data_IF_886157907403
#
_entry.id   IF_886157907403
#
_cell.length_a   1.000
_cell.length_b   1.000
_cell.length_c   1.000
_cell.angle_alpha   90.00
_cell.angle_beta   90.00
_cell.angle_gamma   90.00
#
_symmetry.space_group_name_H-M   'P 1'
#
loop_
_entity.id
_entity.type
_entity.pdbx_description
1 polymer ?
#
# COMPACT_ATOMS: atom_id res chain seq x y z
N UNK A 1 -22.23 49.00 -50.32
CA UNK A 1 -22.22 47.75 -50.09
C UNK A 1 -21.04 46.79 -49.35
N UNK A 2 -20.92 46.47 -48.45
CA UNK A 2 -19.85 45.72 -47.31
C UNK A 2 -18.70 46.01 -47.40
N UNK A 3 -17.94 46.46 -46.15
CA UNK A 3 -17.05 46.49 -45.51
C UNK A 3 -16.84 45.18 -44.86
N UNK A 4 -15.84 44.10 -45.22
CA UNK A 4 -15.80 42.82 -44.48
C UNK A 4 -14.03 43.05 -43.49
N UNK A 5 -14.01 43.91 -42.44
CA UNK A 5 -13.17 43.56 -41.89
C UNK A 5 -13.53 42.09 -40.67
N UNK A 6 -12.22 41.37 -41.02
CA UNK A 6 -12.03 40.31 -40.48
C UNK A 6 -11.27 40.60 -38.82
N UNK A 7 -11.55 41.23 -37.85
CA UNK A 7 -10.48 41.52 -36.78
C UNK A 7 -10.12 40.08 -35.93
N UNK A 8 -9.10 39.90 -35.42
CA UNK A 8 -8.31 38.97 -34.89
C UNK A 8 -9.21 39.50 -33.47
N UNK A 9 -9.78 37.93 -32.93
CA UNK A 9 -10.80 37.53 -31.81
C UNK A 9 -9.96 36.24 -31.42
N UNK A 10 -9.11 36.33 -30.78
CA UNK A 10 -8.63 36.18 -29.57
C UNK A 10 -9.68 35.13 -28.46
N UNK A 11 -8.49 34.46 -27.33
CA UNK A 11 -9.12 33.18 -27.04
C UNK A 11 -9.54 33.33 -25.77
N UNK A 12 -10.52 32.32 -26.53
CA UNK A 12 -10.86 31.88 -24.48
C UNK A 12 -10.34 30.46 -24.82
N UNK A 13 -9.32 30.40 -24.09
CA UNK A 13 -8.68 29.12 -23.19
C UNK A 13 -9.39 29.67 -21.53
N UNK A 14 -10.51 29.10 -21.82
CA UNK A 14 -11.55 29.11 -20.15
C UNK A 14 -10.75 28.36 -19.65
N UNK A 15 -9.47 28.66 -18.98
CA UNK A 15 -8.79 28.62 -17.81
C UNK A 15 -10.21 28.38 -16.23
N UNK A 16 -10.26 27.10 -16.22
CA UNK A 16 -11.02 26.72 -14.77
C UNK A 16 -10.31 27.44 -13.97
N UNK A 17 -10.70 28.66 -13.50
CA UNK A 17 -10.18 29.88 -12.16
C UNK A 17 -10.69 28.52 -10.95
N UNK A 18 -9.71 27.49 -10.75
CA UNK A 18 -9.56 27.39 -9.00
C UNK A 18 -10.02 28.21 -8.49
N UNK A 19 -11.54 27.73 -8.00
CA UNK A 19 -12.33 28.70 -7.01
C UNK A 19 -11.84 28.62 -5.49
N UNK A 20 -10.78 29.62 -5.29
CA UNK A 20 -10.13 29.32 -3.66
C UNK A 20 -11.00 29.54 -2.65
N UNK A 21 -12.03 30.20 -3.25
CA UNK A 21 -12.71 30.68 -2.23
C UNK A 21 -14.11 29.68 -1.30
N UNK A 22 -13.97 28.53 -2.19
CA UNK A 22 -14.86 27.31 -1.78
C UNK A 22 -14.02 25.92 -1.41
N UNK A 23 -12.70 26.38 -0.90
CA UNK A 23 -11.76 25.07 -0.95
C UNK A 23 -11.44 25.20 0.41
N UNK A 24 -11.41 23.82 1.05
CA UNK A 24 -10.90 24.17 2.56
C UNK A 24 -9.94 24.22 2.70
N UNK A 25 -9.09 25.35 3.12
CA UNK A 25 -7.78 25.13 3.78
C UNK A 25 -7.51 24.67 4.71
N UNK A 26 -6.41 23.70 4.96
CA UNK A 26 -6.21 23.02 6.70
C UNK A 26 -4.80 23.74 6.42
N UNK A 27 -4.35 24.00 7.65
CA UNK A 27 -3.19 24.13 8.24
C UNK A 27 -3.10 23.32 9.28
N UNK A 28 -1.62 22.32 9.25
CA UNK A 28 -1.38 21.15 10.24
C UNK A 28 0.27 21.35 10.27
N UNK A 29 0.61 21.14 11.49
CA UNK A 29 1.64 20.42 12.15
C UNK A 29 2.72 19.66 11.05
N UNK A 30 3.48 19.56 10.89
CA UNK A 30 4.47 18.18 9.87
C UNK A 30 6.28 18.20 10.42
N UNK A 31 6.32 17.17 10.45
CA UNK A 31 7.44 16.95 10.71
C UNK A 31 8.59 16.74 9.52
N UNK A 32 10.02 17.89 9.95
CA UNK A 32 10.96 17.52 9.33
C UNK A 32 11.97 16.99 9.47
N UNK A 33 12.34 15.80 8.37
CA UNK A 33 13.79 15.26 8.71
C UNK A 33 14.50 15.63 7.83
N UNK A 34 15.38 16.19 7.90
CA UNK A 34 16.96 16.65 7.33
C UNK A 34 18.11 15.76 7.33
N UNK A 35 19.12 15.67 6.19
CA UNK A 35 20.08 15.53 6.07
C UNK A 35 21.01 16.14 5.36
N UNK A 36 22.02 17.14 5.96
CA UNK A 36 22.77 17.91 5.18
C UNK A 36 21.34 18.84 4.82
N UNK A 37 21.36 19.55 3.21
CA UNK A 37 20.75 20.37 2.50
C UNK A 37 19.23 19.76 2.02
N UNK A 38 19.28 18.42 2.38
CA UNK A 38 18.02 17.30 1.92
C UNK A 38 16.76 17.47 3.40
N UNK A 39 15.86 17.20 2.29
CA UNK A 39 14.74 17.52 3.29
C UNK A 39 13.59 16.22 3.32
N UNK A 40 12.66 15.64 4.30
CA UNK A 40 11.75 14.92 3.55
C UNK A 40 10.58 15.32 4.59
N UNK A 41 9.57 15.17 4.47
CA UNK A 41 7.90 15.47 5.02
C UNK A 41 7.45 14.20 5.38
N UNK A 42 7.68 13.02 6.46
CA UNK A 42 6.71 12.02 5.83
C UNK A 42 5.52 12.40 6.64
N UNK A 43 4.29 11.27 6.21
CA UNK A 43 3.32 11.29 7.12
C UNK A 43 3.31 10.59 8.40
N UNK A 44 2.47 11.28 9.57
CA UNK A 44 3.15 10.79 10.72
C UNK A 44 1.72 10.73 11.47
N UNK A 45 1.54 9.52 12.22
CA UNK A 45 0.36 8.85 12.87
C UNK A 45 1.11 8.93 14.46
N UNK A 46 0.25 9.57 15.34
CA UNK A 46 0.25 9.39 16.79
C UNK A 46 -0.39 8.26 17.57
N UNK A 47 0.17 6.99 18.14
CA UNK A 47 -0.14 5.99 18.61
C UNK A 47 0.76 5.87 20.10
N UNK A 48 -0.55 5.96 21.58
CA UNK A 48 0.02 5.56 22.60
C UNK A 48 1.21 6.44 23.11
N UNK A 49 0.97 7.99 22.57
CA UNK A 49 2.19 8.49 22.89
C UNK A 49 3.67 8.61 22.32
N UNK A 50 3.46 7.80 21.32
CA UNK A 50 4.74 7.60 20.54
C UNK A 50 4.11 8.18 19.12
N UNK A 51 5.30 8.86 18.41
CA UNK A 51 4.94 9.45 17.11
C UNK A 51 5.20 7.93 16.00
N UNK A 52 4.62 7.60 14.93
CA UNK A 52 5.30 6.49 14.10
C UNK A 52 4.88 7.53 12.43
N UNK A 53 5.96 7.38 11.64
CA UNK A 53 6.53 8.15 10.40
C UNK A 53 6.26 6.68 9.09
N UNK A 54 5.05 6.98 8.01
CA UNK A 54 5.20 6.19 6.98
C UNK A 54 6.27 6.44 6.50
N UNK A 55 7.18 5.30 6.34
CA UNK A 55 8.43 5.06 5.18
C UNK A 55 7.98 4.01 3.89
N UNK A 56 7.80 4.70 2.90
CA UNK A 56 7.60 3.93 1.36
C UNK A 56 8.28 3.73 0.13
N UNK A 57 8.56 2.89 -0.49
CA UNK A 57 9.42 2.77 -1.39
C UNK A 57 9.28 3.95 -2.56
N UNK A 58 8.11 4.36 -2.79
CA UNK A 58 7.37 4.78 -4.04
C UNK A 58 7.65 6.84 -3.56
N UNK A 59 8.44 7.01 -2.53
CA UNK A 59 8.65 8.41 -1.47
C UNK A 59 9.74 8.85 -2.40
N UNK A 60 9.36 10.06 -3.31
CA UNK A 60 10.77 10.82 -3.94
C UNK A 60 11.62 11.61 -2.87
N UNK A 61 10.98 12.03 -1.69
CA UNK A 61 11.77 12.81 -0.96
C UNK A 61 12.29 11.71 -0.15
N UNK A 62 11.96 10.94 0.25
CA UNK A 62 12.63 9.76 1.18
C UNK A 62 14.07 9.55 -0.22
N UNK A 63 13.59 8.99 -1.00
CA UNK A 63 14.72 8.49 -2.30
C UNK A 63 15.74 9.54 -2.15
N UNK A 64 15.45 10.86 -2.72
CA UNK A 64 16.35 12.16 -2.22
C UNK A 64 17.26 12.23 -1.34
N UNK A 65 16.60 12.08 -0.25
CA UNK A 65 16.88 11.90 1.04
C UNK A 65 18.31 11.14 1.66
N UNK A 66 18.06 9.74 1.44
CA UNK A 66 18.74 8.59 1.60
C UNK A 66 19.74 8.41 0.16
N UNK A 67 19.32 8.34 -0.76
CA UNK A 67 20.90 8.43 -2.17
C UNK A 67 21.08 9.77 -2.22
N UNK A 68 20.46 11.09 -2.05
CA UNK A 68 21.36 12.18 -2.64
C UNK A 68 20.78 11.79 -3.93
N UNK A 69 20.07 11.26 -4.67
CA UNK A 69 19.37 11.26 -6.15
C UNK A 69 17.92 11.30 -6.15
N UNK A 70 16.56 12.37 -7.08
CA UNK A 70 15.59 11.95 -6.52
C UNK A 70 15.32 10.67 -7.68
N UNK A 71 14.09 10.48 -7.35
CA UNK A 71 13.60 9.33 -8.16
C UNK A 71 13.27 9.86 -9.83
N UNK A 72 13.73 9.04 -10.80
CA UNK A 72 13.27 8.98 -11.88
C UNK A 72 12.44 8.42 -12.23
N UNK A 73 11.29 9.07 -12.48
CA UNK A 73 9.84 8.72 -13.24
C UNK A 73 9.70 8.66 -14.58
N UNK A 74 10.93 8.85 -15.36
CA UNK A 74 10.90 8.70 -16.95
C UNK A 74 11.18 7.00 -17.15
N UNK A 75 10.35 6.59 -17.74
CA UNK A 75 10.24 5.19 -19.02
C UNK A 75 11.68 5.13 -19.24
N UNK A 76 12.21 6.00 -19.91
CA UNK A 76 13.26 6.14 -20.98
C UNK A 76 14.78 5.97 -20.40
N UNK A 77 14.92 6.44 -19.19
CA UNK A 77 16.04 6.44 -18.74
C UNK A 77 16.10 5.30 -17.72
N UNK A 78 17.27 4.90 -17.12
CA UNK A 78 17.53 4.24 -15.92
C UNK A 78 16.78 4.68 -14.28
N UNK A 79 15.88 3.45 -14.10
CA UNK A 79 15.23 4.06 -12.69
C UNK A 79 16.27 4.18 -11.75
N UNK A 80 16.07 4.90 -10.62
CA UNK A 80 16.85 6.00 -10.01
C UNK A 80 15.53 5.67 -8.82
N UNK A 81 15.43 4.46 -8.28
CA UNK A 81 14.10 4.10 -7.21
C UNK A 81 14.64 3.59 -6.00
N UNK A 82 13.95 3.48 -4.69
CA UNK A 82 13.92 2.52 -3.55
C UNK A 82 13.35 1.31 -3.76
N UNK A 83 14.07 0.66 -4.78
CA UNK A 83 13.82 -0.46 -4.71
C UNK A 83 14.12 -1.68 -4.81
N UNK A 84 14.67 -1.64 -3.32
CA UNK A 84 15.81 -2.54 -2.85
C UNK A 84 15.10 -3.76 -2.03
N UNK A 85 16.11 -4.88 -1.61
CA UNK A 85 15.44 -6.50 -1.30
C UNK A 85 15.40 -6.49 0.35
N UNK A 86 15.63 -4.78 1.10
CA UNK A 86 15.14 -4.64 2.70
C UNK A 86 13.60 -4.49 2.37
N UNK A 87 12.64 -3.61 1.62
CA UNK A 87 11.33 -3.77 1.80
C UNK A 87 10.74 -5.08 2.31
N UNK A 88 11.13 -6.33 1.06
CA UNK A 88 10.65 -7.83 1.02
C UNK A 88 10.98 -8.23 2.60
N UNK A 89 11.73 -8.01 2.91
CA UNK A 89 12.56 -8.57 4.37
C UNK A 89 11.75 -7.79 5.24
N UNK A 90 11.81 -6.46 5.53
CA UNK A 90 11.48 -6.12 6.64
C UNK A 90 9.38 -6.16 6.88
N UNK A 91 9.03 -6.32 5.52
CA UNK A 91 7.46 -6.65 5.55
C UNK A 91 7.34 -7.90 5.69
N UNK A 92 8.31 -8.90 5.53
CA UNK A 92 8.07 -10.38 6.42
C UNK A 92 8.33 -10.33 7.48
N UNK A 93 9.03 -9.35 8.36
CA UNK A 93 9.99 -9.98 9.31
C UNK A 93 8.60 -8.60 10.08
N UNK A 94 8.21 -8.10 9.71
CA UNK A 94 6.41 -7.43 10.60
C UNK A 94 5.96 -8.38 10.85
N UNK A 95 5.31 -9.12 9.54
CA UNK A 95 4.50 -10.06 9.59
C UNK A 95 4.59 -11.00 10.41
N UNK A 96 6.09 -11.87 10.37
CA UNK A 96 6.32 -12.82 11.50
C UNK A 96 6.54 -12.39 12.90
N UNK A 97 6.98 -11.16 13.12
CA UNK A 97 6.54 -10.77 14.75
C UNK A 97 4.73 -10.05 15.04
N UNK A 98 4.00 -9.86 13.77
CA UNK A 98 2.10 -10.06 14.52
C UNK A 98 2.13 -11.06 14.82
N UNK A 99 2.51 -12.34 13.62
CA UNK A 99 1.74 -13.69 14.20
C UNK A 99 2.98 -14.24 15.63
N UNK A 100 3.67 -13.88 15.17
CA UNK A 100 4.66 -14.08 16.94
C UNK A 100 3.60 -14.15 18.24
N UNK A 101 3.12 -12.01 18.00
CA UNK A 101 2.22 -11.76 19.06
C UNK A 101 0.84 -12.24 19.32
N UNK A 102 0.52 -12.37 17.76
CA UNK A 102 -0.67 -13.69 18.40
C UNK A 102 -0.95 -14.84 18.58
N UNK A 103 0.13 -15.53 18.14
CA UNK A 103 0.62 -16.72 18.59
C UNK A 103 0.79 -16.85 20.41
N UNK A 104 1.29 -15.57 21.09
CA UNK A 104 1.99 -15.57 22.51
C UNK A 104 0.40 -15.00 22.84
N UNK A 105 -0.16 -14.39 22.43
CA UNK A 105 -1.54 -13.98 23.15
C UNK A 105 -2.63 -15.06 23.14
N UNK A 106 -2.69 -16.04 22.15
CA UNK A 106 -3.68 -17.70 21.74
C UNK A 106 -3.13 -18.16 23.66
N UNK A 107 -1.86 -18.19 23.69
CA UNK A 107 -1.00 -19.17 24.11
C UNK A 107 -1.46 -18.72 25.78
N UNK A 108 -1.43 -17.44 26.09
CA UNK A 108 -1.80 -16.95 27.08
C UNK A 108 -3.07 -16.66 27.79
N UNK A 109 -4.08 -17.09 26.77
CA UNK A 109 -5.57 -17.19 27.03
C UNK A 109 -5.47 -18.71 27.59
N UNK A 110 -4.69 -19.90 27.32
CA UNK A 110 -5.05 -21.22 27.85
C UNK A 110 -4.86 -21.29 29.41
N UNK A 111 -5.79 -22.14 29.34
CA UNK A 111 -6.14 -22.65 30.88
C UNK A 111 -5.43 -24.02 30.80
N UNK A 112 -5.00 -24.08 32.10
CA UNK A 112 -4.35 -25.20 32.11
C UNK A 112 -5.29 -26.64 32.22
N UNK A 113 -5.02 -27.61 31.38
CA UNK A 113 -6.10 -28.78 30.53
C UNK A 113 -6.53 -28.41 29.97
N UNK A 114 -6.77 -27.46 29.40
CA UNK A 114 -7.01 -26.83 27.68
C UNK A 114 -6.08 -27.48 26.53
N UNK A 115 -6.83 -27.93 25.79
CA UNK A 115 -6.15 -28.57 24.62
C UNK A 115 -5.54 -27.12 24.07
N UNK A 116 -4.38 -26.60 23.20
CA UNK A 116 -3.23 -25.72 22.81
C UNK A 116 -4.37 -25.31 21.63
N UNK A 117 -4.82 -24.15 21.79
CA UNK A 117 -5.30 -23.67 20.36
C UNK A 117 -4.41 -23.86 18.95
N UNK A 118 -5.01 -24.13 17.91
CA UNK A 118 -4.85 -24.11 16.93
C UNK A 118 -4.13 -22.90 15.94
N UNK A 119 -2.73 -22.65 15.74
CA UNK A 119 -2.20 -21.16 15.33
C UNK A 119 -2.31 -20.97 14.18
N UNK A 120 -2.67 -20.06 13.59
CA UNK A 120 -2.94 -19.38 12.13
C UNK A 120 -2.26 -17.83 12.20
N UNK A 121 -1.97 -17.44 10.63
CA UNK A 121 -1.37 -16.35 10.67
C UNK A 121 -1.91 -14.87 11.20
N UNK A 122 -0.96 -13.98 11.30
CA UNK A 122 -1.90 -12.74 12.20
C UNK A 122 -2.82 -12.17 10.26
N UNK A 123 -4.13 -11.57 10.59
CA UNK A 123 -4.59 -11.02 10.04
C UNK A 123 -4.25 -9.41 10.39
N UNK A 124 -5.20 -8.55 9.40
CA UNK A 124 -4.99 -7.26 9.69
C UNK A 124 -6.22 -6.31 10.88
N UNK A 125 -7.21 -7.68 11.40
CA UNK A 125 -8.20 -6.93 12.67
C UNK A 125 -8.07 -7.50 13.74
N UNK A 126 -6.39 -8.32 13.65
CA UNK A 126 -5.82 -8.71 15.31
C UNK A 126 -5.30 -7.69 15.75
N UNK A 127 -4.96 -6.40 14.55
CA UNK A 127 -4.59 -5.60 15.86
C UNK A 127 -5.67 -5.16 16.87
N UNK A 128 -7.47 -5.44 17.21
CA UNK A 128 -7.91 -4.73 17.93
C UNK A 128 -8.30 -6.08 19.05
N UNK A 129 -7.30 -6.80 18.57
CA UNK A 129 -7.08 -8.38 19.79
C UNK A 129 -6.30 -8.14 20.67
N UNK A 130 -4.98 -7.44 20.02
CA UNK A 130 -3.81 -8.39 20.49
C UNK A 130 -3.05 -6.60 20.74
N UNK A 131 -2.86 -5.50 19.85
CA UNK A 131 -1.99 -4.78 20.01
C UNK A 131 -1.93 -4.38 18.34
N UNK A 132 -1.86 -2.75 18.24
CA UNK A 132 -1.57 -1.76 17.03
C UNK A 132 -0.82 -1.64 16.54
N UNK A 133 0.56 -1.77 17.62
CA UNK A 133 2.02 -1.55 17.42
C UNK A 133 2.65 -3.07 17.85
N UNK A 134 3.68 -3.17 17.34
CA UNK A 134 4.95 -4.40 18.21
C UNK A 134 6.44 -3.97 17.80
N UNK A 135 6.73 -5.02 18.25
CA UNK A 135 8.65 -4.59 18.01
C UNK A 135 8.64 -5.79 17.31
N UNK A 136 9.61 -5.08 16.28
CA UNK A 136 10.13 -5.79 15.23
C UNK A 136 11.80 -5.98 15.38
N UNK A 137 12.15 -6.75 15.34
CA UNK A 137 13.86 -6.77 15.38
C UNK A 137 14.28 -6.55 13.66
N UNK A 138 15.15 -5.98 14.02
CA UNK A 138 16.45 -5.51 12.76
C UNK A 138 17.37 -5.87 12.70
N UNK A 139 18.03 -6.91 11.66
CA UNK A 139 19.37 -7.23 11.61
C UNK A 139 20.57 -6.58 11.99
N UNK A 140 21.74 -7.18 12.65
CA UNK A 140 22.88 -5.58 12.22
C UNK A 140 23.19 -6.39 10.54
N UNK A 141 23.89 -5.42 9.86
CA UNK A 141 24.63 -5.10 8.54
C UNK A 141 25.96 -4.19 8.84
N UNK A 142 26.38 -4.01 7.78
CA UNK A 142 28.08 -3.06 7.20
C UNK A 142 27.13 -2.27 5.97
N UNK A 143 27.64 -1.08 6.28
CA UNK A 143 26.91 0.11 5.39
C UNK A 143 28.01 0.38 4.61
N UNK A 144 27.62 1.11 3.28
CA UNK A 144 29.24 0.40 2.40
C UNK A 144 29.97 1.74 2.52
N UNK A 145 30.05 2.41 3.81
CA UNK A 145 31.65 3.12 4.17
C UNK A 145 31.92 2.73 5.55
N UNK A 146 31.92 1.28 5.72
CA UNK A 146 32.28 0.27 6.65
C UNK A 146 31.46 0.35 7.56
N UNK A 147 30.65 1.22 8.39
CA UNK A 147 30.10 1.32 9.59
C UNK A 147 28.72 0.07 9.97
N UNK A 148 29.55 -0.51 10.60
CA UNK A 148 29.02 -1.40 11.41
C UNK A 148 27.36 -1.26 12.46
N UNK A 149 26.29 -1.53 11.70
CA UNK A 149 25.18 -1.12 12.65
C UNK A 149 24.54 -2.69 13.50
N UNK A 150 24.59 -2.71 14.39
CA UNK A 150 24.54 -3.79 15.22
C UNK A 150 22.89 -3.73 15.37
N UNK A 151 22.15 -4.97 15.48
CA UNK A 151 20.63 -5.63 15.66
C UNK A 151 20.11 -4.52 16.61
N UNK A 152 18.89 -4.19 16.39
CA UNK A 152 18.13 -3.09 17.28
C UNK A 152 16.34 -3.73 17.04
N UNK A 153 16.15 -3.53 18.10
CA UNK A 153 14.79 -3.22 17.84
C UNK A 153 14.23 -1.69 17.57
N UNK A 154 13.32 -1.98 16.87
CA UNK A 154 12.26 -1.18 16.47
C UNK A 154 10.62 -1.01 16.55
N UNK A 155 9.90 -0.16 16.74
CA UNK A 155 8.52 -0.74 16.90
C UNK A 155 7.79 -0.25 15.53
N UNK A 156 6.81 -0.91 15.12
CA UNK A 156 6.10 -0.79 14.02
C UNK A 156 4.36 -0.63 14.26
N UNK A 157 3.91 0.07 13.54
CA UNK A 157 2.39 -0.40 13.76
C UNK A 157 1.87 -1.55 12.88
N UNK A 158 0.79 -2.15 13.40
CA UNK A 158 0.56 -3.80 13.09
C UNK A 158 0.20 -3.35 11.44
N UNK A 159 0.59 -4.04 10.81
CA UNK A 159 0.05 -4.20 9.26
C UNK A 159 0.38 -5.43 8.44
N UNK A 160 -0.35 -6.34 8.00
CA UNK A 160 0.45 -7.43 7.39
C UNK A 160 0.05 -7.69 5.82
N UNK A 161 -0.98 -6.05 5.20
CA UNK A 161 -1.09 -5.86 4.18
C UNK A 161 -0.48 -5.49 3.17
N UNK A 162 0.10 -3.80 4.26
CA UNK A 162 0.38 -3.07 4.04
C UNK A 162 1.96 -2.65 3.34
N UNK A 163 2.37 -1.99 2.15
CA UNK A 163 3.90 -2.33 1.20
C UNK A 163 4.59 -1.39 2.27
N UNK A 164 3.78 -0.42 2.63
CA UNK A 164 4.52 0.82 3.63
C UNK A 164 4.94 0.17 4.91
N UNK A 165 5.85 0.68 5.45
CA UNK A 165 6.40 0.97 6.59
C UNK A 165 5.91 1.70 7.89
N UNK A 166 5.06 1.71 8.85
CA UNK A 166 5.36 3.16 9.82
C UNK A 166 6.50 2.43 11.66
N UNK A 167 7.10 2.86 11.20
CA UNK A 167 8.29 3.21 11.91
C UNK A 167 7.99 4.18 13.24
N UNK A 168 8.29 3.99 14.72
CA UNK A 168 8.82 4.88 15.60
C UNK A 168 9.25 5.91 15.52
N UNK A 169 9.16 6.95 15.46
CA UNK A 169 10.07 8.40 15.09
C UNK A 169 11.18 8.42 15.68
N UNK A 170 12.07 7.57 15.94
CA UNK A 170 13.29 7.68 16.74
C UNK A 170 15.04 8.18 15.87
N UNK A 171 15.53 9.20 16.25
CA UNK A 171 16.86 9.05 15.66
C UNK A 171 17.62 7.84 15.51
N UNK A 172 17.47 6.90 16.66
CA UNK A 172 18.53 5.66 16.38
C UNK A 172 17.70 4.54 14.96
N UNK A 173 16.17 4.94 15.01
CA UNK A 173 15.46 3.97 14.30
C UNK A 173 16.02 4.69 12.67
N UNK A 174 15.69 5.62 12.31
CA UNK A 174 15.73 6.68 10.72
C UNK A 174 17.67 6.10 10.64
N UNK A 175 18.25 6.51 11.61
CA UNK A 175 20.20 6.43 10.93
C UNK A 175 20.04 4.65 10.71
N UNK A 176 19.24 4.11 11.34
CA UNK A 176 19.81 2.70 10.68
C UNK A 176 18.86 2.28 9.67
N UNK A 177 17.41 2.85 9.69
CA UNK A 177 16.81 2.50 8.35
C UNK A 177 17.42 3.26 6.86
N UNK A 178 18.16 4.66 7.06
CA UNK A 178 18.36 5.18 5.97
C UNK A 178 19.44 4.86 5.45
N UNK A 179 20.80 4.09 6.49
CA UNK A 179 21.61 3.32 6.28
C UNK A 179 21.65 2.31 5.29
N UNK A 180 20.68 1.59 6.27
CA UNK A 180 19.79 0.10 5.38
C UNK A 180 19.57 0.23 3.79
N UNK A 181 18.60 1.00 3.82
CA UNK A 181 18.24 1.38 2.47
C UNK A 181 19.30 1.99 1.45
N UNK A 182 20.24 3.03 2.23
CA UNK A 182 21.35 3.12 1.15
C UNK A 182 22.69 1.91 0.59
N UNK A 183 22.49 0.86 1.46
CA UNK A 183 23.37 -0.19 1.18
C UNK A 183 23.03 -1.30 0.46
N UNK A 184 21.59 -1.23 0.64
CA UNK A 184 20.88 -2.54 0.39
C UNK A 184 21.13 -2.74 -1.31
N UNK A 185 20.73 -4.31 -1.65
CA UNK A 185 20.82 -4.55 -3.20
C UNK A 185 19.45 -4.03 -3.70
N UNK A 186 19.57 -3.57 -5.07
CA UNK A 186 17.96 -3.53 -5.61
C UNK A 186 17.28 -4.79 -6.31
N UNK A 187 16.10 -4.70 -5.98
CA UNK A 187 15.38 -5.64 -6.41
C UNK A 187 15.56 -6.19 -8.01
N UNK A 188 15.66 -7.43 -8.56
CA UNK A 188 16.06 -7.73 -9.46
C UNK A 188 14.06 -7.36 -10.20
N UNK A 189 14.16 -6.89 -11.69
CA UNK A 189 13.04 -6.87 -11.82
C UNK A 189 12.51 -8.08 -12.61
N UNK A 190 11.83 -9.14 -12.03
CA UNK A 190 11.69 -10.24 -13.06
C UNK A 190 10.94 -9.76 -14.18
N UNK A 191 11.37 -10.28 -14.82
CA UNK A 191 11.04 -9.76 -16.45
C UNK A 191 9.52 -10.44 -16.17
N UNK A 192 8.80 -9.74 -16.65
CA UNK A 192 7.30 -10.23 -17.07
C UNK A 192 7.56 -10.62 -17.98
N UNK A 193 7.63 -12.12 -18.06
CA UNK A 193 7.35 -12.91 -19.10
C UNK A 193 6.88 -12.83 -20.51
N UNK A 194 7.12 -12.11 -21.48
CA UNK A 194 6.98 -12.31 -22.82
C UNK A 194 6.30 -13.05 -22.85
N UNK A 195 5.33 -13.92 -23.04
CA UNK A 195 4.61 -15.01 -23.66
C UNK A 195 4.26 -14.85 -25.11
N UNK A 196 5.48 -14.76 -25.80
CA UNK A 196 5.50 -15.01 -27.63
C UNK A 196 7.18 -15.49 -27.57
N UNK A 197 6.93 -17.08 -27.53
CA UNK A 197 6.43 -17.52 -28.35
C UNK A 197 7.77 -18.37 -28.96
N UNK A 198 8.09 -19.99 -28.57
CA UNK A 198 8.59 -20.53 -29.29
C UNK A 198 8.04 -21.96 -29.39
N UNK A 199 6.93 -23.06 -30.40
CA UNK A 199 6.36 -23.75 -29.57
C UNK A 199 6.31 -24.72 -29.27
N UNK A 200 5.69 -25.54 -28.65
CA UNK A 200 4.98 -26.75 -28.43
C UNK A 200 3.64 -27.18 -27.94
N UNK A 201 3.29 -27.75 -28.79
CA UNK A 201 1.35 -27.84 -28.59
C UNK A 201 1.32 -28.34 -27.06
N UNK A 202 0.48 -27.31 -26.39
CA UNK A 202 0.05 -27.61 -25.16
C UNK A 202 -1.46 -27.35 -25.13
N UNK A 203 -3.06 -28.81 -25.49
CA UNK A 203 -4.00 -28.39 -25.51
C UNK A 203 -4.36 -27.37 -24.43
N UNK A 204 -5.32 -25.69 -25.10
CA UNK A 204 -5.63 -25.08 -24.04
C UNK A 204 -7.20 -25.76 -23.82
N UNK A 205 -7.24 -25.82 -22.47
CA UNK A 205 -8.54 -25.69 -21.75
C UNK A 205 -9.64 -25.03 -22.46
N UNK A 206 -10.98 -25.53 -22.36
CA UNK A 206 -11.96 -24.72 -23.15
C UNK A 206 -12.60 -23.68 -22.09
N UNK A 207 -12.18 -22.32 -21.74
CA UNK A 207 -12.82 -21.58 -21.06
C UNK A 207 -14.80 -21.60 -21.25
N UNK A 208 -15.35 -22.32 -20.48
CA UNK A 208 -16.67 -22.30 -20.47
C UNK A 208 -17.24 -20.87 -20.32
N UNK A 209 -17.70 -20.55 -21.71
CA UNK A 209 -18.45 -18.94 -21.94
C UNK A 209 -19.58 -19.76 -21.40
N UNK A 210 -20.26 -18.77 -20.66
CA UNK A 210 -21.62 -18.33 -19.57
C UNK A 210 -22.25 -18.21 -20.83
N UNK A 211 -23.22 -18.88 -21.04
CA UNK A 211 -24.29 -18.80 -21.78
C UNK A 211 -25.39 -17.67 -21.37
N UNK A 212 -25.46 -16.41 -21.68
CA UNK A 212 -26.78 -16.18 -21.15
C UNK A 212 -27.96 -16.48 -21.91
N UNK A 213 -29.10 -17.28 -21.36
CA UNK A 213 -30.45 -17.49 -22.04
C UNK A 213 -31.32 -16.28 -21.77
N UNK A 214 -31.69 -15.43 -23.08
CA UNK A 214 -32.70 -14.82 -22.75
C UNK A 214 -33.54 -15.28 -23.83
N UNK A 215 -34.65 -15.43 -23.10
CA UNK A 215 -35.89 -15.63 -23.52
C UNK A 215 -37.41 -16.04 -22.56
N UNK A 216 -37.89 -14.88 -22.47
CA UNK A 216 -39.29 -14.29 -22.82
C UNK A 216 -40.06 -15.35 -23.63
N UNK A 217 -40.88 -15.88 -23.42
CA UNK A 217 -42.27 -16.41 -23.73
C UNK A 217 -43.01 -17.38 -23.07
N UNK A 218 -43.71 -16.66 -22.29
CA UNK A 218 -45.06 -17.38 -22.16
C UNK A 218 -46.25 -16.93 -20.68
N UNK A 219 -46.59 -16.07 -21.92
CA UNK A 219 -47.62 -15.44 -21.67
C UNK A 219 -48.83 -16.07 -23.38
N UNK A 220 -49.71 -16.91 -22.54
CA UNK A 220 -50.61 -17.96 -23.37
C UNK A 220 -51.17 -19.29 -23.09
N UNK A 221 -51.37 -18.92 -21.97
CA UNK A 221 -52.88 -19.81 -22.27
C UNK A 221 -53.11 -20.21 -20.11
N UNK A 222 -53.75 -19.22 -19.81
CA UNK A 222 -55.17 -18.84 -18.36
C UNK A 222 -55.35 -17.64 -18.27
N UNK A 223 -56.05 -17.59 -19.73
CA UNK A 223 -57.48 -16.50 -19.06
C UNK A 223 -58.48 -17.47 -19.09
N UNK A 224 -58.85 -17.99 -17.65
CA UNK A 224 -60.32 -18.46 -17.19
C UNK A 224 -59.98 -18.84 -15.94
N UNK A 225 -61.20 -18.33 -15.19
CA UNK A 225 -61.63 -18.31 -14.16
C UNK A 225 -60.68 -16.99 -13.38
N UNK A 226 -61.53 -15.66 -13.34
CA UNK A 226 -63.01 -15.65 -13.34
C UNK A 226 -63.07 -15.75 -11.65
N UNK A 227 -62.67 -15.35 -10.24
CA UNK A 227 -64.33 -14.06 -9.70
C UNK A 227 -64.47 -14.93 -8.36
N UNK A 228 -64.88 -14.19 -7.75
CA UNK A 228 -65.30 -14.97 -6.36
C UNK A 228 -64.06 -15.09 -5.35
N UNK A 229 -63.78 -14.38 -4.31
CA UNK A 229 -64.49 -14.05 -2.89
C UNK A 229 -63.88 -12.38 -2.73
N UNK A 230 -64.83 -11.89 -2.97
CA UNK A 230 -65.05 -10.87 -2.54
C UNK A 230 -66.36 -11.06 -1.08
N UNK A 231 -65.95 -10.84 0.15
CA UNK A 231 -67.52 -10.79 1.10
C UNK A 231 -68.10 -11.28 1.79
N UNK A 232 -67.44 -11.01 3.27
CA UNK A 232 -68.34 -11.13 4.61
C UNK A 232 -69.39 -12.55 4.61
N UNK A 233 -68.69 -13.13 5.80
CA UNK A 233 -69.64 -13.03 6.83
C UNK A 233 -68.84 -13.20 8.24
#
# INVERSE_FOLDING_TARGET
>A
MAAAGDGDGNGEEDGDRDDWGSCAISIVTVHKISIDKRRWFPEVQEHHGRTFVTVSKSDAALCLLVTGKAQNRHSARASHDLNVVWWAEMRQRRHDACTALLRAHMLAAVKEGEPVPRFRQAREDDKFLVAKDLEVSLPPFTASDGTQFASIRCRMMWSVKSKDLHIELTETNLRYIFAALECSEREEKREKGTSKDDGQDAPRSPRKRRRLKRRKSQEANGAEAEASNDDTR
#
